data_IF_570883680459
#
_entry.id   IF_570883680459
#
_cell.length_a   1.000
_cell.length_b   1.000
_cell.length_c   1.000
_cell.angle_alpha   90.00
_cell.angle_beta   90.00
_cell.angle_gamma   90.00
#
_symmetry.space_group_name_H-M   'P 1'
#
loop_
_entity.id
_entity.type
_entity.pdbx_description
1 polymer ?
#
# COMPACT_ATOMS: atom_id res chain seq x y z
N UNK A 1 -6.86 14.05 13.88
CA UNK A 1 -6.13 12.50 13.87
C UNK A 1 -5.15 12.44 12.46
N UNK A 2 -3.98 12.13 12.56
CA UNK A 2 -3.18 11.93 11.65
C UNK A 2 -3.44 10.57 10.82
N UNK A 3 -3.70 10.35 9.78
CA UNK A 3 -3.76 9.25 8.78
C UNK A 3 -2.93 8.66 7.77
N UNK A 4 -2.11 7.46 7.94
CA UNK A 4 -1.32 7.31 6.66
C UNK A 4 -2.51 6.44 5.76
N UNK A 5 -1.93 7.10 4.20
CA UNK A 5 -2.58 6.00 3.24
C UNK A 5 -1.72 5.63 2.19
N UNK A 6 -1.68 4.19 1.84
CA UNK A 6 -0.65 4.30 1.43
C UNK A 6 -1.57 2.61 0.29
N UNK A 7 -0.73 2.59 -1.09
CA UNK A 7 -0.92 1.78 -1.86
C UNK A 7 -0.59 0.85 -2.48
N UNK A 8 0.14 -0.62 -2.32
CA UNK A 8 0.88 -1.28 -3.28
C UNK A 8 -0.03 -2.69 -3.46
N UNK A 9 -0.24 -2.42 -4.73
CA UNK A 9 -1.27 -3.45 -5.28
C UNK A 9 -0.81 -4.19 -6.42
N UNK A 10 -0.64 -5.35 -6.67
CA UNK A 10 0.45 -5.82 -7.51
C UNK A 10 0.25 -7.74 -7.22
N UNK A 11 -0.26 -7.87 -8.41
CA UNK A 11 -0.73 -9.69 -8.04
C UNK A 11 0.61 -10.74 -8.73
N UNK A 12 1.08 -11.42 -8.08
CA UNK A 12 2.25 -12.01 -8.93
C UNK A 12 1.78 -13.41 -9.62
N UNK A 13 2.28 -13.27 -10.55
CA UNK A 13 2.53 -14.91 -11.29
C UNK A 13 3.72 -15.08 -11.33
N UNK A 14 3.65 -16.89 -10.09
CA UNK A 14 5.39 -17.15 -9.88
C UNK A 14 5.63 -17.99 -10.80
N UNK A 15 4.69 -17.96 -12.13
CA UNK A 15 5.12 -18.62 -13.48
C UNK A 15 6.08 -18.00 -14.71
N UNK A 16 5.98 -16.97 -14.35
CA UNK A 16 6.97 -15.69 -14.84
C UNK A 16 8.42 -15.65 -14.56
N UNK A 17 9.24 -15.78 -15.15
CA UNK A 17 10.55 -15.51 -14.59
C UNK A 17 11.18 -13.92 -14.24
N UNK A 18 10.77 -13.47 -15.32
CA UNK A 18 10.90 -12.00 -15.37
C UNK A 18 10.64 -11.03 -13.88
N UNK A 19 11.38 -10.56 -12.87
CA UNK A 19 11.17 -9.82 -11.38
C UNK A 19 10.32 -8.59 -12.11
N UNK A 20 9.57 -7.67 -11.41
CA UNK A 20 8.68 -6.63 -11.91
C UNK A 20 9.49 -5.58 -11.15
N UNK A 21 10.25 -5.13 -11.92
CA UNK A 21 10.92 -3.56 -11.61
C UNK A 21 10.03 -2.31 -11.29
N UNK A 22 10.23 -1.50 -10.53
CA UNK A 22 10.02 -0.46 -9.55
C UNK A 22 9.13 0.10 -10.87
N UNK A 23 10.05 0.31 -11.62
CA UNK A 23 9.11 1.44 -12.74
C UNK A 23 7.65 0.64 -13.58
N UNK A 24 7.98 -0.62 -13.25
CA UNK A 24 6.53 -1.14 -13.68
C UNK A 24 4.99 -0.98 -13.21
N UNK A 25 5.56 0.18 -11.22
CA UNK A 25 4.30 0.10 -10.87
C UNK A 25 3.56 1.77 -11.03
N UNK A 26 3.08 1.68 -11.86
CA UNK A 26 2.38 3.24 -12.64
C UNK A 26 2.86 3.14 -14.34
N UNK A 27 3.14 4.52 -14.70
CA UNK A 27 3.31 5.26 -16.31
C UNK A 27 4.99 5.20 -16.18
N UNK A 28 5.89 5.78 -15.21
CA UNK A 28 6.66 5.59 -15.50
C UNK A 28 7.55 5.30 -13.58
N UNK A 29 7.04 4.47 -13.16
CA UNK A 29 7.29 4.13 -11.55
C UNK A 29 5.92 4.43 -10.99
N UNK A 30 5.79 4.32 -9.38
CA UNK A 30 5.14 4.50 -8.21
C UNK A 30 5.03 6.54 -8.01
N UNK A 31 3.48 6.32 -8.22
CA UNK A 31 3.73 8.50 -7.57
C UNK A 31 3.63 8.48 -6.20
N UNK A 32 4.42 9.33 -5.95
CA UNK A 32 5.11 9.31 -4.46
C UNK A 32 4.36 11.00 -3.83
N UNK A 33 4.39 10.58 -2.66
CA UNK A 33 4.04 12.34 -1.66
C UNK A 33 2.65 12.43 -2.62
N UNK A 34 2.42 14.07 -2.62
CA UNK A 34 1.36 14.38 -2.70
C UNK A 34 0.85 14.05 -4.31
N UNK A 35 1.66 13.53 -4.83
CA UNK A 35 1.08 13.15 -6.64
C UNK A 35 0.36 11.70 -6.02
N UNK A 36 0.94 10.76 -4.76
CA UNK A 36 -0.27 9.70 -5.06
C UNK A 36 -1.18 10.25 -4.61
N UNK A 37 -1.83 10.98 -3.51
CA UNK A 37 -3.37 11.43 -3.41
C UNK A 37 -3.89 11.69 -4.98
N UNK A 38 -2.88 13.05 -5.47
CA UNK A 38 -3.68 13.72 -6.84
C UNK A 38 -3.81 11.96 -7.79
N UNK A 39 -3.38 10.84 -7.65
CA UNK A 39 -3.63 10.17 -8.70
C UNK A 39 -4.65 9.17 -8.38
N UNK A 40 -4.93 8.88 -6.88
CA UNK A 40 -6.04 7.86 -6.55
C UNK A 40 -7.42 8.70 -6.70
N UNK A 41 -7.86 10.11 -6.48
CA UNK A 41 -8.70 11.11 -6.40
C UNK A 41 -9.62 10.73 -7.28
N UNK A 42 -10.85 10.57 -6.74
CA UNK A 42 -11.77 10.33 -8.00
C UNK A 42 -11.54 8.87 -8.70
N UNK A 43 -10.77 7.98 -8.44
CA UNK A 43 -10.76 6.57 -8.80
C UNK A 43 -11.26 5.64 -8.05
N UNK A 44 -12.10 4.08 -8.54
CA UNK A 44 -12.57 3.39 -7.95
C UNK A 44 -11.80 2.18 -7.38
N UNK A 45 -10.62 2.34 -6.03
CA UNK A 45 -9.86 2.33 -5.75
C UNK A 45 -10.20 2.10 -4.28
N UNK A 46 -9.82 1.18 -3.63
CA UNK A 46 -9.67 1.10 -2.14
C UNK A 46 -8.89 2.37 -1.59
N UNK A 47 -8.29 2.70 -1.84
CA UNK A 47 -7.21 4.17 -1.92
C UNK A 47 -8.04 5.25 -1.80
N UNK A 48 -8.84 5.49 -2.80
CA UNK A 48 -9.39 6.53 -3.44
C UNK A 48 -10.72 6.28 -1.89
N UNK A 49 -10.82 5.24 -1.42
CA UNK A 49 -12.26 5.34 -0.38
C UNK A 49 -12.05 5.73 1.07
N UNK A 50 -10.28 5.56 0.82
CA UNK A 50 -10.09 5.75 2.24
C UNK A 50 -9.40 7.47 2.46
N UNK A 51 -8.74 8.08 1.37
CA UNK A 51 -9.26 9.21 0.81
C UNK A 51 -10.22 10.03 1.49
N UNK A 52 -11.65 9.91 0.81
CA UNK A 52 -12.95 10.03 0.97
C UNK A 52 -12.99 10.16 2.21
N UNK A 53 -12.90 8.82 3.15
CA UNK A 53 -13.44 8.71 4.42
C UNK A 53 -12.27 9.42 5.30
N UNK A 54 -11.06 9.86 4.98
CA UNK A 54 -9.98 10.73 5.88
C UNK A 54 -10.62 12.29 5.54
N UNK A 55 -11.26 12.44 4.67
CA UNK A 55 -11.86 14.07 4.50
C UNK A 55 -13.15 13.89 5.34
N UNK A 56 -13.90 12.93 5.00
CA UNK A 56 -14.72 13.31 6.06
C UNK A 56 -14.66 13.00 7.32
N UNK A 57 -13.67 12.91 8.32
CA UNK A 57 -13.47 12.71 9.42
C UNK A 57 -12.46 14.24 9.63
N UNK A 58 -11.86 14.77 8.14
CA UNK A 58 -11.12 16.14 8.39
C UNK A 58 -9.73 15.47 9.14
N UNK A 59 -9.65 14.52 8.79
CA UNK A 59 -8.17 13.72 9.14
C UNK A 59 -6.86 14.51 8.63
N UNK A 60 -6.16 14.61 9.22
CA UNK A 60 -4.95 14.92 8.30
C UNK A 60 -4.28 13.62 7.44
N UNK A 61 -4.05 13.76 6.68
CA UNK A 61 -3.33 12.42 5.82
C UNK A 61 -2.14 12.48 4.91
N UNK A 62 -1.28 11.89 5.11
CA UNK A 62 -0.04 11.25 4.67
C UNK A 62 -0.10 10.15 3.59
N UNK A 63 0.10 10.42 2.53
CA UNK A 63 0.39 9.46 1.25
C UNK A 63 1.52 9.30 0.68
N UNK A 64 2.29 8.93 1.36
CA UNK A 64 3.73 8.49 0.93
C UNK A 64 3.89 8.11 -0.67
N UNK A 65 3.01 6.76 -0.85
CA UNK A 65 3.32 5.96 -2.12
C UNK A 65 1.99 5.77 -2.67
N UNK A 66 1.88 5.63 -4.03
CA UNK A 66 0.51 4.47 -4.51
C UNK A 66 1.72 4.11 -5.82
N UNK A 67 1.82 2.75 -5.36
CA UNK A 67 1.96 1.69 -6.22
C UNK A 67 1.09 0.61 -6.82
N UNK A 68 0.82 0.79 -8.10
CA UNK A 68 -0.24 -0.15 -8.66
C UNK A 68 0.56 -0.86 -10.07
N UNK A 69 0.56 -2.22 -9.96
CA UNK A 69 1.05 -2.82 -11.31
C UNK A 69 0.18 -3.79 -11.82
N UNK A 70 0.37 -4.27 -13.06
CA UNK A 70 -0.35 -5.04 -13.63
C UNK A 70 0.13 -6.63 -13.50
N UNK A 71 -0.27 -8.25 -13.36
CA UNK A 71 -0.03 -9.06 -12.96
C UNK A 71 1.30 -9.32 -13.50
N UNK A 72 2.08 -9.83 -13.00
CA UNK A 72 3.54 -10.38 -13.55
C UNK A 72 4.39 -10.90 -12.92
N UNK A 73 5.62 -11.38 -12.82
CA UNK A 73 6.46 -11.91 -12.09
C UNK A 73 6.72 -11.41 -10.87
N UNK A 74 7.42 -12.13 -10.27
CA UNK A 74 8.04 -11.66 -8.42
C UNK A 74 8.12 -10.24 -8.56
N UNK A 75 7.83 -9.52 -7.69
CA UNK A 75 8.34 -8.26 -7.24
C UNK A 75 9.87 -7.95 -6.96
N UNK A 76 10.75 -7.32 -7.67
CA UNK A 76 12.15 -7.36 -7.62
C UNK A 76 12.54 -6.79 -6.12
N UNK A 77 13.10 -7.18 -5.19
CA UNK A 77 14.16 -6.75 -4.06
C UNK A 77 14.01 -5.47 -4.10
N UNK A 78 14.32 -4.79 -5.05
CA UNK A 78 14.59 -3.18 -4.98
C UNK A 78 13.48 -2.42 -4.78
N UNK A 79 12.84 -3.09 -6.06
CA UNK A 79 11.20 -2.21 -5.92
C UNK A 79 10.18 -1.78 -4.24
N UNK A 80 10.17 -3.54 -4.36
CA UNK A 80 9.55 -3.66 -3.05
C UNK A 80 10.60 -3.06 -1.61
N UNK A 81 11.31 -3.17 -1.49
CA UNK A 81 12.78 -2.50 -0.47
C UNK A 81 12.25 -0.68 -0.54
N UNK A 82 11.95 -0.71 -1.97
CA UNK A 82 11.58 1.40 -1.60
C UNK A 82 10.61 1.50 -1.74
N UNK A 83 9.15 0.59 -1.92
CA UNK A 83 8.16 1.33 -1.21
C UNK A 83 7.76 0.72 0.15
N UNK A 84 8.46 -0.59 0.77
CA UNK A 84 8.07 -0.61 1.87
C UNK A 84 8.63 0.85 3.16
N UNK A 85 9.91 0.64 2.51
CA UNK A 85 10.81 2.56 3.06
C UNK A 85 9.72 3.58 2.90
N UNK A 86 9.25 3.84 1.77
CA UNK A 86 8.53 5.20 1.91
C UNK A 86 7.39 5.20 2.75
N UNK A 87 6.94 3.49 2.86
CA UNK A 87 5.34 3.61 4.04
C UNK A 87 5.75 3.83 5.28
N UNK A 88 7.45 2.99 5.58
CA UNK A 88 7.38 2.74 6.86
C UNK A 88 8.07 4.30 7.34
N UNK A 89 8.77 4.53 6.70
CA UNK A 89 9.71 5.88 6.91
C UNK A 89 8.35 7.22 7.18
N UNK A 90 7.02 6.96 6.91
CA UNK A 90 6.26 8.04 7.05
C UNK A 90 5.22 7.46 8.27
N UNK A 91 5.14 6.23 8.83
CA UNK A 91 4.37 5.94 9.96
C UNK A 91 4.49 6.43 10.77
N UNK A 92 6.03 7.24 11.61
CA UNK A 92 6.06 7.97 12.98
C UNK A 92 4.60 8.90 12.92
N UNK A 93 4.39 8.95 13.87
CA UNK A 93 3.47 10.39 14.37
C UNK A 93 2.14 10.19 13.87
N UNK A 94 1.84 9.31 12.94
CA UNK A 94 0.42 9.09 12.74
C UNK A 94 -0.21 8.44 13.63
N UNK A 95 -1.57 8.17 13.96
CA UNK A 95 -2.72 7.63 14.60
C UNK A 95 -3.06 6.47 13.98
N UNK A 96 -3.22 6.28 12.60
CA UNK A 96 -3.78 5.26 11.88
C UNK A 96 -3.02 5.18 10.92
N UNK A 97 -2.68 3.75 10.29
CA UNK A 97 -2.35 3.65 8.66
C UNK A 97 -3.65 2.38 8.39
N UNK A 98 -3.71 2.97 7.09
CA UNK A 98 -4.27 2.53 6.15
C UNK A 98 -3.69 1.95 5.03
N UNK A 99 -3.70 0.86 4.65
CA UNK A 99 -3.14 0.09 3.54
C UNK A 99 -3.78 -0.57 2.47
N UNK A 100 -3.60 0.03 1.31
CA UNK A 100 -4.30 -0.43 -0.30
C UNK A 100 -3.78 -1.46 -0.73
N UNK A 101 -3.53 -3.29 -0.33
CA UNK A 101 -3.10 -4.43 -0.71
C UNK A 101 -3.70 -5.33 -1.58
N UNK A 102 -3.04 -5.87 -2.08
CA UNK A 102 -3.61 -6.97 -3.41
C UNK A 102 -4.31 -8.00 -2.16
N UNK A 103 -3.49 -8.40 -1.38
CA UNK A 103 -3.46 -9.58 -0.88
C UNK A 103 -2.59 -11.10 -1.42
N UNK A 104 -2.03 -10.90 -2.21
CA UNK A 104 -1.40 -12.07 -3.22
C UNK A 104 0.08 -11.85 -3.55
N UNK A 105 0.59 -10.28 -3.49
CA UNK A 105 2.03 -10.26 -3.71
C UNK A 105 2.98 -10.80 -3.41
N UNK A 106 3.77 -11.64 -4.01
CA UNK A 106 4.82 -12.34 -3.81
C UNK A 106 6.13 -11.47 -4.13
N UNK A 107 7.17 -11.28 -3.19
CA UNK A 107 8.41 -10.53 -3.38
C UNK A 107 9.55 -11.70 -3.80
N UNK A 108 11.06 -11.22 -4.43
CA UNK A 108 12.02 -12.25 -4.81
C UNK A 108 12.17 -13.13 -3.25
N UNK A 109 12.18 -12.15 -2.07
CA UNK A 109 12.82 -12.20 -1.10
C UNK A 109 11.71 -12.80 -0.29
N UNK A 110 10.28 -12.61 0.00
CA UNK A 110 9.90 -13.41 0.59
C UNK A 110 7.93 -13.90 0.14
N UNK A 111 7.46 -15.20 0.57
CA UNK A 111 6.47 -15.49 0.00
C UNK A 111 5.18 -14.44 -0.07
N UNK A 112 5.51 -13.72 1.22
CA UNK A 112 4.40 -13.01 2.07
C UNK A 112 5.05 -11.59 2.01
N UNK A 113 4.75 -10.73 0.77
CA UNK A 113 5.81 -9.75 0.87
C UNK A 113 4.58 -8.25 1.89
N UNK A 114 3.32 -8.59 2.16
CA UNK A 114 2.97 -7.63 2.35
C UNK A 114 2.38 -7.95 4.07
N UNK A 115 2.52 -8.66 4.77
CA UNK A 115 3.05 -9.10 5.67
C UNK A 115 4.26 -8.27 6.66
N UNK A 116 5.01 -8.48 5.98
CA UNK A 116 6.13 -8.00 6.72
C UNK A 116 5.66 -6.66 6.90
N UNK A 117 5.49 -5.89 5.40
CA UNK A 117 5.63 -4.30 5.46
C UNK A 117 4.41 -3.58 6.61
N UNK A 118 3.49 -4.44 6.85
CA UNK A 118 2.50 -4.49 7.91
C UNK A 118 3.14 -4.41 8.90
N UNK A 119 3.50 -5.70 9.15
CA UNK A 119 4.09 -5.53 10.71
C UNK A 119 5.47 -4.48 10.76
N UNK A 120 6.34 -4.05 10.08
CA UNK A 120 7.26 -2.97 10.03
C UNK A 120 6.96 -1.26 10.73
N UNK A 121 5.18 -1.16 9.91
CA UNK A 121 4.63 0.04 10.22
C UNK A 121 3.85 -0.01 11.33
N UNK A 122 3.03 -1.29 11.83
CA UNK A 122 2.53 -1.38 12.65
C UNK A 122 3.89 -0.79 14.12
N UNK A 123 5.23 -1.69 13.80
CA UNK A 123 5.67 -1.43 15.08
C UNK A 123 6.19 0.18 15.38
N UNK A 124 6.38 0.87 14.30
CA UNK A 124 6.40 2.13 13.95
C UNK A 124 5.20 3.17 14.58
N UNK A 125 3.86 2.88 14.67
CA UNK A 125 3.08 3.56 14.68
C UNK A 125 2.64 3.17 15.85
N UNK A 126 2.54 4.09 17.00
CA UNK A 126 2.50 4.17 18.53
C UNK A 126 0.89 3.82 18.31
N UNK A 127 0.24 3.00 18.26
CA UNK A 127 -1.02 2.63 18.76
C UNK A 127 -1.68 2.46 19.68
N UNK A 128 -2.30 3.39 20.34
CA UNK A 128 -3.07 3.53 21.65
C UNK A 128 -3.82 2.41 21.33
N UNK A 129 -3.39 0.91 21.93
CA UNK A 129 -4.62 -0.05 21.43
C UNK A 129 -6.20 0.52 22.15
N UNK A 130 -6.96 0.83 20.96
CA UNK A 130 -8.12 0.87 20.88
C UNK A 130 -8.86 -0.68 20.24
N UNK A 131 -9.56 -1.06 20.92
CA UNK A 131 -10.35 -2.65 20.29
C UNK A 131 -11.73 -1.70 19.08
N UNK A 132 -10.81 -1.65 17.96
CA UNK A 132 -11.81 -1.89 17.27
C UNK A 132 -11.46 -2.43 15.55
N UNK A 133 -11.43 -4.28 15.06
CA UNK A 133 -11.63 -4.74 14.58
C UNK A 133 -11.15 -4.13 12.87
N UNK A 134 -10.06 -5.14 12.52
CA UNK A 134 -9.53 -4.71 11.16
C UNK A 134 -10.62 -5.33 9.83
N UNK A 135 -11.33 -3.65 9.55
CA UNK A 135 -11.37 -4.44 8.53
C UNK A 135 -10.66 -4.45 7.31
N UNK A 136 -10.40 -5.67 7.05
CA UNK A 136 -9.63 -6.34 5.64
C UNK A 136 -11.08 -6.42 4.76
N UNK A 137 -11.32 -5.91 4.41
CA UNK A 137 -12.42 -5.85 3.03
C UNK A 137 -11.56 -6.45 1.85
N UNK A 138 -11.71 -7.91 1.82
CA UNK A 138 -11.67 -8.74 0.74
C UNK A 138 -12.75 -8.32 -0.42
N UNK A 139 -12.20 -7.39 -1.14
CA UNK A 139 -12.91 -7.55 -2.41
C UNK A 139 -13.21 -8.96 -3.26
N UNK A 140 -13.68 -10.32 -2.41
CA UNK A 140 -14.14 -11.18 -3.58
C UNK A 140 -14.78 -11.10 -4.45
N UNK A 141 -13.93 -10.60 -5.99
CA UNK A 141 -14.43 -10.36 -7.46
C UNK A 141 -15.51 -12.41 -7.44
N UNK A 142 -16.67 -12.24 -7.25
CA UNK A 142 -17.15 -13.36 -7.67
C UNK A 142 -17.94 -12.95 -8.94
N UNK A 143 -17.18 -13.91 -9.95
CA UNK A 143 -18.04 -14.31 -11.26
C UNK A 143 -19.42 -14.63 -11.19
#
# INVERSE_FOLDING_TARGET
MKILIARMNHETNTFLPVPTPLAAFGRDGPDWGDDAARANRGMRTAMAAFLDAAARERADVVTPVSAAANPSGPVSADAYAAICEAIVAAAPGCDAVMLDLHGAMVAEQSADGEAICSNACARRCPTRRSRSRSICMRTSRRR
#
